data_IF_091030748366
#
_entry.id   IF_091030748366
#
_cell.length_a   1.000
_cell.length_b   1.000
_cell.length_c   1.000
_cell.angle_alpha   90.00
_cell.angle_beta   90.00
_cell.angle_gamma   90.00
#
_symmetry.space_group_name_H-M   'P 1'
#
loop_
_entity.id
_entity.type
_entity.pdbx_description
1 polymer ?
#
# COMPACT_ATOMS: atom_id res chain seq x y z
N UNK A 1 0.40 3.73 9.12
CA UNK A 1 -1.16 3.91 9.86
C UNK A 1 -0.52 3.56 11.75
N UNK A 2 -0.91 4.67 12.83
CA UNK A 2 -0.70 4.14 14.15
C UNK A 2 -1.90 3.37 14.47
N UNK A 3 -1.05 2.57 15.15
CA UNK A 3 -2.40 1.12 16.06
C UNK A 3 -2.20 1.46 17.38
N UNK A 4 -2.80 2.29 18.51
CA UNK A 4 -2.62 2.08 20.06
C UNK A 4 -3.42 1.18 20.77
N UNK A 5 -2.89 0.31 21.39
CA UNK A 5 -4.32 -0.02 22.31
C UNK A 5 -4.53 0.65 23.12
N UNK A 6 -5.97 0.69 23.16
CA UNK A 6 -7.01 1.03 23.94
C UNK A 6 -7.15 0.14 25.48
N UNK A 7 -6.65 0.86 26.53
CA UNK A 7 -7.12 0.17 28.24
C UNK A 7 -7.94 0.63 28.65
N UNK A 8 -8.73 -0.05 29.53
CA UNK A 8 -9.63 0.33 30.55
C UNK A 8 -9.00 0.46 32.15
N UNK A 9 -10.01 1.10 33.12
CA UNK A 9 -9.30 1.73 34.11
C UNK A 9 -8.78 0.95 34.63
N UNK A 10 -8.30 -0.45 34.48
CA UNK A 10 -7.58 -1.53 35.42
C UNK A 10 -6.43 -1.62 34.34
N UNK A 11 -6.06 -0.94 33.55
CA UNK A 11 -4.71 -1.56 32.73
C UNK A 11 -4.91 -2.44 31.56
N UNK A 12 -5.99 -3.25 31.70
CA UNK A 12 -6.56 -4.22 30.59
C UNK A 12 -6.58 -4.01 28.96
N UNK A 13 -6.28 -4.23 28.01
CA UNK A 13 -5.97 -4.09 26.87
C UNK A 13 -7.35 -4.74 26.54
N UNK A 14 -8.23 -3.57 26.43
CA UNK A 14 -9.79 -3.86 25.59
C UNK A 14 -9.83 -3.51 24.66
N UNK A 15 -8.85 -3.52 23.35
CA UNK A 15 -9.03 -3.07 22.17
C UNK A 15 -7.83 -2.36 21.65
N UNK A 16 -7.85 -2.22 20.04
CA UNK A 16 -7.03 -0.77 19.31
C UNK A 16 -7.67 -0.33 18.81
N UNK A 17 -7.07 1.12 18.56
CA UNK A 17 -7.52 2.13 17.83
C UNK A 17 -6.34 1.95 16.85
N UNK A 18 -6.90 2.77 15.78
CA UNK A 18 -6.26 2.49 14.48
C UNK A 18 -6.84 3.67 13.89
N UNK A 19 -6.33 4.79 13.50
CA UNK A 19 -6.27 5.92 12.22
C UNK A 19 -5.62 5.60 11.35
N UNK A 20 -6.54 5.79 9.98
CA UNK A 20 -6.05 5.96 8.90
C UNK A 20 -6.34 7.07 7.92
N UNK A 21 -5.03 7.09 7.66
CA UNK A 21 -5.15 8.83 6.67
C UNK A 21 -5.80 8.73 5.61
N UNK A 22 -6.64 9.36 5.12
CA UNK A 22 -7.46 9.12 3.47
C UNK A 22 -5.89 9.32 2.40
N UNK A 23 -6.09 8.09 1.37
CA UNK A 23 -5.15 8.60 0.78
C UNK A 23 -4.96 9.37 0.19
N UNK A 24 -4.02 9.77 -0.56
CA UNK A 24 -4.29 11.33 -1.55
C UNK A 24 -4.74 10.79 -2.88
N UNK A 25 -5.73 11.23 -3.65
CA UNK A 25 -6.39 11.14 -4.66
C UNK A 25 -5.27 11.01 -5.90
N UNK A 26 -4.53 11.75 -5.99
CA UNK A 26 -3.26 11.43 -7.38
C UNK A 26 -2.46 9.96 -7.30
N UNK A 27 -2.64 9.58 -5.58
CA UNK A 27 -2.07 8.20 -5.71
C UNK A 27 -3.14 7.38 -5.76
N UNK A 28 -4.15 6.90 -5.96
CA UNK A 28 -5.24 6.63 -6.31
C UNK A 28 -5.23 6.37 -7.75
N UNK A 29 -5.35 7.42 -8.37
CA UNK A 29 -5.24 7.41 -9.90
C UNK A 29 -3.75 6.18 -10.53
N UNK A 30 -2.66 6.65 -10.14
CA UNK A 30 -1.17 5.98 -9.92
C UNK A 30 -1.54 4.49 -10.06
N UNK A 31 -2.25 4.09 -8.67
CA UNK A 31 -2.04 3.00 -7.98
C UNK A 31 -3.45 2.17 -9.15
N UNK A 32 -4.34 2.75 -9.32
CA UNK A 32 -5.27 2.39 -10.26
C UNK A 32 -5.08 2.00 -11.52
N UNK A 33 -4.30 2.57 -12.05
CA UNK A 33 -3.33 2.38 -13.41
C UNK A 33 -2.49 1.07 -13.24
N UNK A 34 -1.38 0.70 -12.50
CA UNK A 34 -0.68 0.04 -12.09
C UNK A 34 -1.50 -1.17 -11.57
N UNK A 35 -2.49 -1.36 -11.03
CA UNK A 35 -3.28 -2.28 -10.34
C UNK A 35 -4.15 -3.28 -11.87
N UNK A 36 -4.59 -2.14 -12.60
CA UNK A 36 -5.19 -2.91 -14.12
C UNK A 36 -4.03 -3.58 -14.59
N UNK A 37 -3.26 -2.74 -14.86
CA UNK A 37 -1.39 -4.13 -15.47
C UNK A 37 -1.29 -5.27 -14.97
N UNK A 38 -0.57 -5.15 -13.41
CA UNK A 38 -0.56 -6.12 -12.92
C UNK A 38 -1.67 -7.52 -13.12
N UNK A 39 -3.15 -7.15 -13.22
CA UNK A 39 -4.10 -7.94 -13.06
C UNK A 39 -4.35 -8.24 -14.60
N UNK A 40 -4.15 -7.89 -15.27
CA UNK A 40 -3.63 -8.21 -16.85
C UNK A 40 -2.73 -9.12 -16.95
N UNK A 41 -1.57 -8.81 -16.85
CA UNK A 41 0.08 -9.86 -16.57
C UNK A 41 -0.68 -10.62 -16.07
N UNK A 42 -1.25 -11.11 -14.61
CA UNK A 42 -2.06 -11.77 -13.64
C UNK A 42 -2.37 -12.97 -14.24
N UNK A 43 -3.59 -12.47 -15.37
CA UNK A 43 -4.29 -13.33 -15.88
C UNK A 43 -3.86 -14.03 -17.03
N UNK A 44 -2.91 -13.49 -17.49
CA UNK A 44 -2.34 -13.77 -18.85
C UNK A 44 -1.20 -15.22 -18.17
N UNK A 45 -0.27 -14.61 -17.53
CA UNK A 45 0.76 -15.33 -17.30
C UNK A 45 1.36 -15.28 -15.64
N UNK A 46 -0.11 -15.56 -14.55
CA UNK A 46 0.03 -16.29 -13.67
C UNK A 46 0.56 -14.93 -12.67
N UNK A 47 0.11 -15.39 -11.16
CA UNK A 47 0.53 -14.55 -10.20
C UNK A 47 2.19 -14.51 -10.02
N UNK A 48 3.38 -15.04 -10.30
CA UNK A 48 4.63 -14.93 -10.38
C UNK A 48 5.06 -13.77 -11.46
N UNK A 49 4.47 -13.17 -12.24
CA UNK A 49 4.66 -12.74 -13.37
C UNK A 49 4.00 -11.14 -12.73
N UNK A 50 2.56 -11.45 -12.12
CA UNK A 50 2.43 -9.72 -11.79
C UNK A 50 3.54 -9.74 -10.25
N UNK A 51 3.82 -10.05 -9.76
CA UNK A 51 5.13 -9.97 -9.00
C UNK A 51 6.12 -9.37 -8.86
N UNK A 52 7.00 -10.51 -9.96
CA UNK A 52 7.87 -9.54 -10.70
C UNK A 52 7.87 -8.19 -11.53
N UNK A 53 6.58 -7.55 -12.08
CA UNK A 53 6.43 -6.52 -12.15
C UNK A 53 5.83 -5.81 -11.39
N UNK A 54 5.61 -5.68 -10.60
CA UNK A 54 5.43 -5.04 -9.45
C UNK A 54 6.95 -4.73 -8.51
N UNK A 55 7.94 -5.34 -8.77
CA UNK A 55 9.08 -5.57 -8.22
C UNK A 55 9.81 -4.86 -9.28
N UNK A 56 9.82 -4.91 -10.75
CA UNK A 56 10.26 -4.15 -11.74
C UNK A 56 10.11 -2.88 -11.56
N UNK A 57 8.43 -2.37 -11.34
CA UNK A 57 7.91 -1.01 -11.12
C UNK A 57 8.48 -0.32 -10.16
N UNK A 58 9.26 -1.31 -8.78
CA UNK A 58 9.57 -0.41 -7.79
C UNK A 58 10.95 -0.17 -8.30
N UNK A 59 11.82 -1.13 -8.81
CA UNK A 59 13.02 -0.69 -9.20
C UNK A 59 13.30 0.34 -10.01
N UNK A 60 12.23 0.24 -11.35
CA UNK A 60 12.02 1.67 -12.28
C UNK A 60 12.06 3.16 -11.44
N UNK A 61 11.12 2.78 -10.20
CA UNK A 61 10.92 3.99 -9.76
C UNK A 61 12.48 4.14 -8.44
N UNK A 62 13.74 3.61 -8.59
CA UNK A 62 14.15 3.30 -7.84
C UNK A 62 13.85 3.52 -5.88
N UNK A 63 13.04 2.91 -5.76
CA UNK A 63 12.60 2.63 -4.40
C UNK A 63 12.17 1.67 -4.07
N UNK A 64 12.00 1.01 -3.04
CA UNK A 64 11.40 0.23 -2.39
C UNK A 64 9.75 0.04 -2.35
N UNK A 65 8.81 -0.46 -2.35
CA UNK A 65 7.76 -0.87 -2.65
C UNK A 65 7.07 -0.05 -1.26
N UNK A 66 7.48 -0.03 -0.04
CA UNK A 66 7.37 0.56 1.37
C UNK A 66 7.58 2.63 0.84
N UNK A 67 8.96 2.86 0.43
CA UNK A 67 9.13 3.86 -0.22
C UNK A 67 8.15 4.24 -1.56
N UNK A 68 8.07 3.59 -2.16
CA UNK A 68 6.86 4.24 -3.49
C UNK A 68 5.52 4.27 -3.14
N UNK A 69 4.94 3.55 -1.83
CA UNK A 69 3.68 3.95 -1.18
C UNK A 69 3.76 5.32 -0.34
N UNK A 70 5.06 5.42 0.15
CA UNK A 70 4.85 6.47 1.10
C UNK A 70 4.98 8.16 0.28
N UNK A 71 6.35 7.59 -0.88
CA UNK A 71 6.11 9.08 -1.62
C UNK A 71 5.03 9.20 -2.67
N UNK A 72 4.05 8.30 -2.97
CA UNK A 72 2.58 8.42 -3.71
C UNK A 72 2.08 9.35 -2.80
N UNK A 73 1.74 8.58 -1.51
CA UNK A 73 1.18 9.81 -0.04
C UNK A 73 1.01 10.60 -0.13
N UNK A 74 3.18 11.20 -0.15
CA UNK A 74 3.69 12.72 0.58
C UNK A 74 3.08 13.74 -1.37
N UNK A 75 2.91 13.01 -2.34
CA UNK A 75 2.69 13.84 -3.76
C UNK A 75 1.62 14.21 -3.78
N UNK A 76 1.21 14.98 -3.55
CA UNK A 76 0.47 16.72 -3.52
C UNK A 76 0.17 16.65 -4.73
#
# INVERSE_FOLDING_TARGET
ANVTPSIDINNNIIGYYSVRRMPNKSAISTIESLYSDLLRVEQQQGLNKGVEMLKNFCKDADKTYNELIFSLQEAK
#
